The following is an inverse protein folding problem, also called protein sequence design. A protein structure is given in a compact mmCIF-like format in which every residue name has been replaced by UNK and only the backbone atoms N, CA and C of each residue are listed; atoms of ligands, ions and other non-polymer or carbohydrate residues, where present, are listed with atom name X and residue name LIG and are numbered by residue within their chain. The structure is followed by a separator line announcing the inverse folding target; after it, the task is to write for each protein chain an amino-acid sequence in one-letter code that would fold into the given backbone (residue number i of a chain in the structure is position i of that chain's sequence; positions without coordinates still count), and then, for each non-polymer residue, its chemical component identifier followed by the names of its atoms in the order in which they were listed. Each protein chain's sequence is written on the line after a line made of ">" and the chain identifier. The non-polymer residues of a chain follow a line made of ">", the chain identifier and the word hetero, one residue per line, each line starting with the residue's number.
data_IF_166355207659
#
_entry.id   IF_166355207659
#
_cell.length_a   1.000
_cell.length_b   1.000
_cell.length_c   1.000
_cell.angle_alpha   90.00
_cell.angle_beta   90.00
_cell.angle_gamma   90.00
#
_symmetry.space_group_name_H-M   'P 1'
#
loop_
_entity.id
_entity.type
_entity.pdbx_description
1 polymer ?
#
# COMPACT_ATOMS: atom_id res chain seq x y z
N UNK A 1 -13.14 -9.20 -3.72
CA UNK A 1 -12.17 -9.09 -2.71
C UNK A 1 -12.06 -8.54 -2.30
N UNK A 2 -11.93 -8.43 -0.43
CA UNK A 2 -11.31 -7.26 0.08
C UNK A 2 -9.75 -7.83 0.77
N UNK A 3 -9.03 -6.54 0.69
CA UNK A 3 -7.39 -7.27 0.97
C UNK A 3 -7.61 -5.84 2.16
N UNK A 4 -6.69 -6.54 3.24
CA UNK A 4 -6.20 -5.02 4.38
C UNK A 4 -4.87 -4.59 3.70
N UNK A 5 -4.42 -3.07 3.66
CA UNK A 5 -3.38 -2.75 3.55
C UNK A 5 -2.88 -2.12 4.47
N UNK A 6 -1.63 -2.48 5.33
CA UNK A 6 -0.99 -1.93 6.14
C UNK A 6 0.09 -0.84 5.76
N UNK A 7 -0.12 0.64 5.84
CA UNK A 7 0.93 1.30 5.49
C UNK A 7 1.60 2.00 6.66
N UNK A 8 3.08 1.96 6.30
CA UNK A 8 3.99 1.89 7.52
C UNK A 8 4.58 3.53 6.93
N UNK A 9 5.26 4.32 7.77
CA UNK A 9 6.05 5.32 7.65
C UNK A 9 7.21 5.25 8.02
N UNK A 10 8.26 5.08 7.25
CA UNK A 10 9.86 5.49 7.28
C UNK A 10 10.50 6.77 7.22
N UNK A 11 10.46 7.77 8.55
CA UNK A 11 10.96 9.10 8.19
C UNK A 11 12.63 8.80 8.33
N UNK A 12 13.48 7.92 8.55
CA UNK A 12 14.86 7.68 7.58
C UNK A 12 14.81 7.73 6.50
N UNK A 13 14.01 7.74 5.02
CA UNK A 13 13.97 7.63 4.03
C UNK A 13 13.64 8.44 3.85
N UNK A 14 13.10 9.69 4.33
CA UNK A 14 12.60 11.04 3.57
C UNK A 14 14.76 11.70 2.88
N UNK A 15 13.93 12.03 1.87
CA UNK A 15 15.14 12.93 1.20
C UNK A 15 15.59 12.37 0.36
N UNK A 16 15.79 10.67 0.29
CA UNK A 16 16.85 9.93 -0.22
C UNK A 16 15.83 8.63 -1.03
N UNK A 17 14.57 8.17 -0.25
CA UNK A 17 13.77 7.15 -1.15
C UNK A 17 12.53 7.58 -0.40
N UNK A 18 11.52 6.79 -1.26
CA UNK A 18 10.51 6.63 -0.71
C UNK A 18 9.88 6.48 0.62
N UNK A 19 9.52 6.86 1.47
CA UNK A 19 9.16 7.11 2.93
C UNK A 19 8.28 5.67 2.89
N UNK A 20 7.18 6.01 2.62
CA UNK A 20 6.21 5.03 2.78
C UNK A 20 6.27 3.88 2.31
N UNK A 21 6.09 2.70 3.06
CA UNK A 21 5.83 1.07 2.67
C UNK A 21 4.43 0.70 2.85
N UNK A 22 3.34 0.08 1.87
CA UNK A 22 2.24 -0.34 1.92
C UNK A 22 2.03 -1.69 1.70
N UNK A 23 2.08 -2.31 2.99
CA UNK A 23 2.03 -4.35 2.29
C UNK A 23 0.68 -4.91 2.79
N UNK A 24 0.24 -6.01 1.94
CA UNK A 24 -0.71 -6.26 1.79
C UNK A 24 -0.95 -7.26 2.80
N UNK A 25 -2.01 -7.59 4.04
CA UNK A 25 -1.89 -8.39 4.80
C UNK A 25 -1.93 -9.62 4.67
N UNK A 26 -2.83 -9.99 3.55
CA UNK A 26 -2.90 -11.67 2.83
C UNK A 26 -2.16 -11.78 1.70
N UNK A 27 -0.87 -11.28 1.58
CA UNK A 27 -0.20 -11.15 0.68
C UNK A 27 1.41 -10.27 0.78
N UNK A 28 2.19 -10.83 2.39
CA UNK A 28 2.94 -9.87 3.08
C UNK A 28 4.34 -9.76 1.87
N UNK A 29 4.47 -10.89 1.25
CA UNK A 29 5.57 -10.58 0.07
C UNK A 29 5.30 -9.28 -1.20
N UNK A 30 3.93 -8.91 -0.96
CA UNK A 30 3.41 -7.83 -1.94
C UNK A 30 3.57 -6.60 -1.25
N UNK A 31 4.82 -5.89 -1.38
CA UNK A 31 4.83 -4.57 -1.13
C UNK A 31 5.25 -3.71 -1.73
N UNK A 32 4.34 -2.06 -1.88
CA UNK A 32 4.30 -1.28 -2.45
C UNK A 32 5.13 0.35 -2.00
N UNK A 33 5.79 0.86 -2.59
CA UNK A 33 6.59 2.15 -1.78
C UNK A 33 6.14 3.61 -2.52
N UNK A 34 5.99 4.55 -1.69
CA UNK A 34 5.69 5.55 -2.27
C UNK A 34 6.01 6.99 -1.76
N UNK A 35 6.55 8.15 -2.42
CA UNK A 35 6.55 9.17 -1.64
C UNK A 35 5.45 9.81 -0.88
N UNK A 36 3.86 9.13 -1.03
CA UNK A 36 2.71 9.29 -0.14
C UNK A 36 2.42 7.83 0.27
N UNK A 37 1.85 7.58 1.23
CA UNK A 37 0.76 7.19 1.73
C UNK A 37 -0.35 6.20 0.42
N UNK A 38 -0.91 7.25 -0.33
CA UNK A 38 -1.31 7.07 -1.60
C UNK A 38 -0.58 5.98 -2.66
N UNK A 39 0.48 6.79 -3.10
CA UNK A 39 1.18 6.15 -3.74
C UNK A 39 1.55 4.72 -3.68
N UNK A 40 2.34 4.38 -2.11
CA UNK A 40 2.62 2.99 -2.02
C UNK A 40 1.53 2.40 -2.16
N UNK A 41 0.32 2.97 -1.71
CA UNK A 41 -1.18 1.64 -1.72
C UNK A 41 -1.16 1.54 -3.36
N UNK A 42 -0.80 2.20 -4.17
CA UNK A 42 -1.28 2.15 -5.23
C UNK A 42 -0.05 1.06 -6.12
N UNK A 43 0.77 1.19 -5.71
CA UNK A 43 2.00 0.31 -5.99
C UNK A 43 1.47 -1.15 -5.83
N UNK A 44 1.12 -1.03 -4.38
CA UNK A 44 0.94 -2.78 -3.41
C UNK A 44 0.06 -3.15 -4.56
N UNK A 45 -1.30 -2.37 -4.81
CA UNK A 45 -1.82 -3.09 -5.81
C UNK A 45 -1.63 -3.41 -7.22
N UNK A 46 -0.43 -2.81 -7.67
CA UNK A 46 -0.15 -2.84 -8.69
C UNK A 46 0.25 -4.30 -8.89
N UNK A 47 1.63 -4.90 -8.06
CA UNK A 47 1.84 -5.85 -7.86
C UNK A 47 0.71 -6.82 -7.45
N UNK A 48 -0.70 -6.72 -6.56
CA UNK A 48 -1.43 -7.75 -6.52
C UNK A 48 -2.11 -8.09 -7.90
N UNK A 49 -2.57 -6.73 -8.82
CA UNK A 49 -3.04 -7.02 -9.82
C UNK A 49 -2.13 -8.25 -10.49
N UNK A 50 -0.56 -8.05 -11.02
CA UNK A 50 0.21 -8.94 -11.75
C UNK A 50 0.46 -10.00 -10.81
N UNK A 51 -0.03 -10.23 -9.85
CA UNK A 51 -0.09 -11.78 -8.43
C UNK A 51 -1.24 -12.68 -8.71
N UNK A 52 -2.00 -11.83 -9.48
CA UNK A 52 -3.74 -12.55 -9.62
C UNK A 52 -3.75 -12.84 -11.18
N UNK A 53 -2.93 -11.76 -12.01
CA UNK A 53 -3.47 -12.08 -13.45
C UNK A 53 -4.51 -11.56 -13.93
N UNK A 54 -5.02 -10.50 -12.69
CA UNK A 54 -6.26 -9.58 -13.43
C UNK A 54 -6.63 -8.34 -12.75
N UNK A 55 -7.14 -7.20 -13.61
CA UNK A 55 -7.58 -6.15 -12.78
C UNK A 55 -8.29 -6.35 -11.96
N UNK A 56 -7.93 -5.42 -10.77
CA UNK A 56 -8.69 -5.26 -9.85
C UNK A 56 -9.80 -3.87 -10.21
N UNK A 57 -10.50 -4.47 -9.80
CA UNK A 57 -11.60 -3.03 -9.42
C UNK A 57 -11.45 -2.48 -7.75
N UNK A 58 -10.53 -1.29 -7.91
CA UNK A 58 -11.04 -0.25 -6.43
C UNK A 58 -11.70 0.33 -6.35
N UNK A 59 -12.76 -0.55 -5.20
CA UNK A 59 -14.05 0.62 -5.00
C UNK A 59 -13.67 1.14 -2.99
N UNK A 60 -13.37 2.61 -3.08
CA UNK A 60 -13.00 3.25 -2.31
C UNK A 60 -14.06 3.49 -1.63
N UNK A 61 -14.12 2.18 -0.81
CA UNK A 61 -14.56 2.42 0.47
C UNK A 61 -14.31 3.24 1.80
N UNK A 62 -14.46 4.85 2.36
CA UNK A 62 -13.62 5.22 2.97
C UNK A 62 -12.89 4.86 3.98
N UNK A 63 -11.62 4.60 3.80
CA UNK A 63 -10.26 4.27 4.73
C UNK A 63 -10.42 5.19 6.00
N UNK A 64 -11.11 5.09 7.11
CA UNK A 64 -10.35 5.64 8.17
C UNK A 64 -9.40 5.71 9.21
N UNK A 65 -8.26 6.63 8.17
CA UNK A 65 -7.05 6.48 8.92
C UNK A 65 -7.24 6.30 9.67
N UNK A 66 -7.15 5.35 10.81
CA UNK A 66 -6.77 5.73 12.36
C UNK A 66 -5.43 5.60 11.97
N UNK A 67 -4.67 7.08 12.01
CA UNK A 67 -3.30 7.49 13.10
C UNK A 67 -3.24 7.19 14.16
N UNK A 68 -2.70 5.79 14.47
CA UNK A 68 -2.30 5.75 15.97
C UNK A 68 -1.27 6.41 16.51
N UNK A 69 -1.50 7.12 17.37
CA UNK A 69 -0.96 8.37 18.07
C UNK A 69 -0.01 8.04 19.14
#
# INVERSE_FOLDING_TARGET
>A
MKVRINVEYHPEYEGEFEPYVAKILEYPELQGYGSTAEEAIQDALGFLEEHLGKRLKVVREEVALELAS
#
